data_IF_868007277259
#
_entry.id   IF_868007277259
#
_cell.length_a   1.000
_cell.length_b   1.000
_cell.length_c   1.000
_cell.angle_alpha   90.00
_cell.angle_beta   90.00
_cell.angle_gamma   90.00
#
_symmetry.space_group_name_H-M   'P 1'
#
loop_
_entity.id
_entity.type
_entity.pdbx_description
1 polymer ?
#
# COMPACT_ATOMS: atom_id res chain seq x y z
N UNK A 1 -27.06 3.32 23.92
CA UNK A 1 -27.02 2.88 23.09
C UNK A 1 -26.82 0.98 23.17
N UNK A 2 -27.38 0.29 21.89
CA UNK A 2 -27.53 -1.26 21.74
C UNK A 2 -26.25 -1.41 21.88
N UNK A 3 -25.62 -2.23 22.66
CA UNK A 3 -23.95 -3.00 22.20
C UNK A 3 -23.45 -4.04 20.84
N UNK A 4 -22.77 -4.25 20.52
CA UNK A 4 -22.69 -5.17 19.43
C UNK A 4 -23.32 -6.29 19.71
N UNK A 5 -23.58 -6.93 20.79
CA UNK A 5 -24.06 -8.50 20.90
C UNK A 5 -25.52 -8.02 20.75
N UNK A 6 -26.34 -7.08 21.54
CA UNK A 6 -27.76 -7.24 20.89
C UNK A 6 -27.86 -6.88 19.49
N UNK A 7 -26.93 -6.15 18.45
CA UNK A 7 -27.01 -6.03 17.27
C UNK A 7 -27.16 -7.27 16.81
N UNK A 8 -26.32 -8.38 17.10
CA UNK A 8 -26.19 -9.66 16.44
C UNK A 8 -27.24 -10.45 16.83
N UNK A 9 -27.89 -10.48 18.15
CA UNK A 9 -29.15 -11.13 18.75
C UNK A 9 -30.38 -10.89 17.47
N UNK A 10 -30.66 -9.24 17.55
CA UNK A 10 -31.69 -8.84 16.90
C UNK A 10 -31.57 -8.71 15.63
N UNK A 11 -30.29 -8.89 14.78
CA UNK A 11 -30.43 -9.37 13.31
C UNK A 11 -30.25 -11.03 13.39
N UNK A 12 -30.33 -11.95 14.30
CA UNK A 12 -30.34 -13.34 14.07
C UNK A 12 -31.91 -13.49 13.97
N UNK A 13 -32.33 -12.66 14.55
CA UNK A 13 -34.70 -12.61 14.79
C UNK A 13 -34.42 -12.62 13.79
N UNK A 14 -33.95 -11.06 12.97
CA UNK A 14 -34.20 -10.67 11.38
C UNK A 14 -34.17 -12.07 10.33
N UNK A 15 -33.68 -12.44 10.54
CA UNK A 15 -33.11 -13.60 9.35
C UNK A 15 -34.09 -14.87 9.71
N UNK A 16 -33.93 -15.17 11.23
CA UNK A 16 -35.60 -16.39 11.43
C UNK A 16 -36.65 -15.93 10.98
N UNK A 17 -37.17 -14.44 11.35
CA UNK A 17 -38.68 -14.37 10.27
C UNK A 17 -38.62 -14.09 8.84
N UNK A 18 -37.48 -14.00 8.22
CA UNK A 18 -37.43 -13.32 6.77
C UNK A 18 -36.91 -14.50 6.08
N UNK A 19 -35.95 -15.86 6.64
CA UNK A 19 -35.48 -16.97 6.02
C UNK A 19 -34.08 -16.52 5.84
N UNK A 20 -33.24 -17.14 5.65
CA UNK A 20 -31.93 -17.09 4.97
C UNK A 20 -32.04 -17.26 3.56
N UNK A 21 -33.08 -17.27 3.00
CA UNK A 21 -33.17 -17.50 1.30
C UNK A 21 -33.24 -16.36 1.22
N UNK A 22 -34.54 -15.56 1.55
CA UNK A 22 -34.86 -13.70 1.18
C UNK A 22 -33.66 -13.24 1.12
N UNK A 23 -33.01 -13.45 2.97
CA UNK A 23 -31.66 -11.97 3.11
C UNK A 23 -30.46 -12.78 2.10
N UNK A 24 -30.43 -13.97 1.54
CA UNK A 24 -28.99 -14.54 0.81
C UNK A 24 -29.42 -13.67 -0.47
N UNK A 25 -30.66 -13.98 -1.22
CA UNK A 25 -30.82 -13.11 -2.57
C UNK A 25 -31.30 -11.93 -2.64
N UNK A 26 -31.62 -11.11 -1.73
CA UNK A 26 -31.40 -9.43 -1.39
C UNK A 26 -29.67 -8.72 -1.20
N UNK A 27 -29.15 -10.38 -0.34
CA UNK A 27 -27.68 -9.26 0.16
C UNK A 27 -26.42 -9.86 -1.12
N UNK A 28 -27.16 -10.60 -2.05
CA UNK A 28 -25.63 -11.02 -2.87
C UNK A 28 -26.32 -9.73 -3.80
N UNK A 29 -27.42 -9.23 -4.77
CA UNK A 29 -27.81 -8.12 -5.37
C UNK A 29 -26.89 -6.79 -4.89
N UNK A 30 -27.34 -6.48 -3.29
CA UNK A 30 -26.66 -5.13 -2.55
C UNK A 30 -25.17 -5.71 -2.21
N UNK A 31 -25.17 -6.43 -2.12
CA UNK A 31 -23.65 -6.79 -1.76
C UNK A 31 -22.54 -6.59 -2.62
N UNK A 32 -23.11 -7.16 -3.95
CA UNK A 32 -22.25 -6.89 -5.32
C UNK A 32 -22.53 -5.29 -5.88
N UNK A 33 -23.67 -4.85 -5.60
CA UNK A 33 -23.80 -3.05 -5.81
C UNK A 33 -22.63 -2.30 -4.67
N UNK A 34 -22.73 -2.76 -3.47
CA UNK A 34 -21.59 -2.35 -2.26
C UNK A 34 -20.02 -2.40 -2.81
N UNK A 35 -19.79 -3.40 -3.28
CA UNK A 35 -18.11 -4.10 -3.36
C UNK A 35 -18.27 -3.25 -4.89
N UNK A 36 -18.99 -3.34 -6.03
CA UNK A 36 -18.37 -2.54 -6.97
C UNK A 36 -18.37 -0.97 -6.68
N UNK A 37 -19.04 -0.37 -6.04
CA UNK A 37 -18.96 1.01 -5.35
C UNK A 37 -17.76 0.94 -4.27
N UNK A 38 -17.45 0.64 -4.07
CA UNK A 38 -16.11 0.80 -2.62
C UNK A 38 -14.67 0.14 -3.56
N UNK A 39 -14.89 -0.82 -4.35
CA UNK A 39 -13.69 -0.72 -5.46
C UNK A 39 -13.85 0.47 -6.62
N UNK A 40 -14.41 1.22 -7.04
CA UNK A 40 -14.43 2.28 -7.80
C UNK A 40 -13.93 3.79 -7.16
N UNK A 41 -14.14 3.45 -6.08
CA UNK A 41 -14.15 4.68 -4.50
C UNK A 41 -12.67 4.06 -5.03
N UNK A 42 -12.09 3.07 -3.95
CA UNK A 42 -10.90 3.36 -3.94
C UNK A 42 -10.01 3.20 -5.25
N UNK A 43 -10.59 2.64 -6.16
CA UNK A 43 -9.46 3.25 -7.63
C UNK A 43 -9.43 4.68 -8.00
N UNK A 44 -10.32 5.11 -7.88
CA UNK A 44 -10.16 6.54 -7.73
C UNK A 44 -9.64 7.24 -7.19
N UNK A 45 -9.21 6.86 -5.97
CA UNK A 45 -8.31 7.60 -5.00
C UNK A 45 -6.83 7.43 -4.61
N UNK A 46 -6.66 5.84 -5.48
CA UNK A 46 -5.25 5.58 -5.90
C UNK A 46 -4.89 6.13 -7.36
N UNK A 47 -6.13 6.40 -8.00
CA UNK A 47 -5.66 7.38 -9.29
C UNK A 47 -5.28 8.30 -8.92
N UNK A 48 -5.70 9.51 -7.94
CA UNK A 48 -5.60 10.91 -7.31
C UNK A 48 -4.37 10.41 -6.80
N UNK A 49 -3.85 9.38 -6.07
CA UNK A 49 -1.93 9.27 -5.94
C UNK A 49 -1.46 8.82 -7.05
N UNK A 50 -1.36 8.54 -7.75
CA UNK A 50 -0.46 8.06 -8.85
C UNK A 50 -0.50 9.58 -9.97
N UNK A 51 -1.15 10.39 -9.82
CA UNK A 51 -0.98 11.70 -10.46
C UNK A 51 -0.09 13.08 -9.87
N UNK A 52 0.06 12.75 -8.87
CA UNK A 52 0.82 13.72 -7.92
C UNK A 52 2.48 12.62 -8.06
N UNK A 53 3.23 11.75 -8.35
CA UNK A 53 4.45 11.14 -8.46
C UNK A 53 5.47 12.06 -10.01
N UNK A 54 3.93 12.24 -11.04
CA UNK A 54 4.51 12.35 -12.43
C UNK A 54 5.00 14.16 -12.51
N UNK A 55 4.54 14.95 -12.08
CA UNK A 55 5.27 16.38 -12.15
C UNK A 55 6.79 16.88 -11.77
N UNK A 56 7.20 15.74 -11.55
CA UNK A 56 8.89 16.12 -10.89
C UNK A 56 9.83 15.73 -12.04
N UNK A 57 9.94 15.50 -12.98
CA UNK A 57 10.75 14.76 -13.83
C UNK A 57 11.68 15.67 -15.74
N UNK A 58 10.71 16.78 -15.42
CA UNK A 58 11.00 17.43 -16.30
C UNK A 58 11.62 18.78 -15.84
N UNK A 59 12.88 19.13 -15.32
CA UNK A 59 13.55 20.03 -15.24
C UNK A 59 15.45 19.55 -15.68
N UNK A 60 15.51 19.24 -16.73
CA UNK A 60 16.66 19.75 -17.38
C UNK A 60 17.81 19.77 -16.75
N UNK A 61 18.34 19.19 -17.15
CA UNK A 61 19.92 18.76 -16.66
C UNK A 61 20.34 18.70 -17.79
N UNK A 62 21.46 19.84 -18.48
CA UNK A 62 22.35 19.94 -19.44
C UNK A 62 23.24 20.02 -18.44
N UNK A 63 24.27 19.30 -18.16
CA UNK A 63 25.58 19.17 -17.64
C UNK A 63 26.45 18.29 -18.92
N UNK A 64 27.50 18.70 -19.37
CA UNK A 64 28.70 18.46 -19.70
C UNK A 64 29.34 17.25 -20.05
N UNK A 65 29.44 16.89 -21.57
CA UNK A 65 30.41 15.88 -22.23
C UNK A 65 31.59 15.90 -21.32
N UNK A 66 31.86 14.62 -20.52
CA UNK A 66 33.33 14.61 -20.42
C UNK A 66 33.74 13.90 -20.24
N UNK A 67 34.33 12.98 -21.36
CA UNK A 67 34.73 12.04 -21.77
C UNK A 67 36.22 12.12 -20.80
N UNK A 68 35.94 10.89 -20.07
CA UNK A 68 37.96 10.57 -19.57
C UNK A 68 37.82 8.83 -18.88
N UNK A 69 38.43 8.20 -19.42
CA UNK A 69 38.55 6.56 -19.30
C UNK A 69 39.30 6.20 -17.44
N UNK A 70 38.74 5.61 -16.75
CA UNK A 70 39.32 5.02 -15.50
C UNK A 70 39.33 3.46 -15.94
N UNK A 71 40.50 3.48 -16.28
CA UNK A 71 40.64 1.68 -16.59
C UNK A 71 41.70 1.81 -15.12
N UNK A 72 41.61 0.51 -15.10
CA UNK A 72 41.98 0.07 -13.58
C UNK A 72 43.25 0.28 -13.34
N UNK A 73 43.66 0.55 -11.52
CA UNK A 73 45.26 -0.20 -10.67
C UNK A 73 44.00 -0.06 -9.51
N UNK A 74 44.43 -1.62 -9.06
CA UNK A 74 44.90 -1.79 -7.81
C UNK A 74 46.10 -1.31 -7.19
N UNK A 75 45.97 -0.64 -5.78
CA UNK A 75 47.19 -0.82 -5.40
C UNK A 75 46.67 -1.11 -3.92
N UNK A 76 47.17 -2.53 -2.93
CA UNK A 76 47.28 -2.64 -1.50
C UNK A 76 48.28 -2.19 -0.79
N UNK A 77 48.19 -2.07 -0.42
CA UNK A 77 49.06 -2.07 1.15
C UNK A 77 48.83 -0.52 2.15
N UNK A 78 49.13 -0.45 3.27
CA UNK A 78 49.14 -0.73 4.18
C UNK A 78 49.60 0.07 5.42
N UNK A 79 49.13 -0.43 6.84
CA UNK A 79 49.50 0.65 8.36
C UNK A 79 49.01 1.48 8.60
N UNK A 80 48.68 1.89 9.29
CA UNK A 80 48.43 2.33 10.72
C UNK A 80 47.37 1.88 11.98
N UNK A 81 47.04 1.32 12.41
CA UNK A 81 46.80 1.82 13.88
C UNK A 81 45.95 2.50 14.37
N UNK A 82 44.77 2.02 14.90
CA UNK A 82 44.74 2.68 16.33
C UNK A 82 43.60 1.97 16.59
N UNK A 83 43.21 0.90 18.20
CA UNK A 83 42.47 0.93 19.04
C UNK A 83 40.68 0.45 18.58
N UNK A 84 40.12 -0.47 19.65
CA UNK A 84 39.64 -0.83 20.69
C UNK A 84 38.69 -1.29 21.15
N UNK A 85 38.57 -2.74 21.51
CA UNK A 85 37.15 -3.04 22.56
C UNK A 85 37.55 -4.32 22.62
N UNK A 86 38.48 -4.77 24.01
CA UNK A 86 37.60 -5.11 25.30
C UNK A 86 36.42 -6.72 25.08
N UNK A 87 37.23 -7.56 24.97
CA UNK A 87 36.73 -8.06 26.28
C UNK A 87 35.32 -9.03 26.81
N UNK A 88 35.55 -10.02 25.95
CA UNK A 88 35.14 -11.57 26.81
C UNK A 88 34.93 -12.80 25.58
#
# INVERSE_FOLDING_TARGET
MPGPFELVIILAIVILIFGGKRLKNLGSDLGGAIKGFKSSVKDAETEEEEEEEEEEEEAIEVEVEEIEDHEEAEIETSDDTSEENSEK
#
